data_IF_349328096493
#
_entry.id   IF_349328096493
#
_cell.length_a   1.000
_cell.length_b   1.000
_cell.length_c   1.000
_cell.angle_alpha   90.00
_cell.angle_beta   90.00
_cell.angle_gamma   90.00
#
_symmetry.space_group_name_H-M   'P 1'
#
loop_
_entity.id
_entity.type
_entity.pdbx_description
1 polymer ?
#
# COMPACT_ATOMS: atom_id res chain seq x y z
N UNK A 1 17.66 15.93 2.39
CA UNK A 1 17.31 16.12 3.28
C UNK A 1 16.30 15.09 3.79
N UNK A 2 16.03 14.63 5.08
CA UNK A 2 15.40 13.53 5.72
C UNK A 2 14.22 13.85 5.75
N UNK A 3 13.18 12.76 5.57
CA UNK A 3 12.01 12.98 5.37
C UNK A 3 11.56 11.33 6.21
N UNK A 4 10.72 11.59 6.47
CA UNK A 4 10.32 10.59 7.40
C UNK A 4 7.97 10.35 7.16
N UNK A 5 7.88 9.46 6.85
CA UNK A 5 6.65 8.56 6.72
C UNK A 5 5.75 9.34 7.66
N UNK A 6 4.05 9.58 7.33
CA UNK A 6 3.10 9.63 8.41
C UNK A 6 2.54 8.64 9.32
N UNK A 7 2.34 8.56 11.00
CA UNK A 7 1.59 7.73 11.32
C UNK A 7 1.18 6.29 10.48
N UNK A 8 0.49 6.38 9.51
CA UNK A 8 -0.69 6.18 8.90
C UNK A 8 0.50 4.90 8.10
N UNK A 9 1.10 5.81 7.20
CA UNK A 9 2.46 5.25 6.57
C UNK A 9 3.66 4.39 7.20
N UNK A 10 3.70 4.67 8.21
CA UNK A 10 4.61 4.32 9.18
C UNK A 10 3.72 2.71 9.46
N UNK A 11 2.72 2.85 9.87
CA UNK A 11 2.17 2.01 10.49
C UNK A 11 1.90 0.68 9.11
N UNK A 12 1.53 1.27 8.08
CA UNK A 12 1.28 0.61 7.13
C UNK A 12 2.78 -0.11 6.39
N UNK A 13 3.67 0.34 6.61
CA UNK A 13 4.92 -0.42 6.70
C UNK A 13 5.24 -1.36 7.84
N UNK A 14 5.12 -1.11 9.34
CA UNK A 14 4.92 -2.11 9.55
C UNK A 14 4.24 -3.53 9.66
N UNK A 15 3.28 -3.02 9.01
CA UNK A 15 2.17 -4.36 8.60
C UNK A 15 2.84 -5.16 7.17
N UNK A 16 3.23 -4.36 6.84
CA UNK A 16 4.38 -4.71 5.29
C UNK A 16 5.24 -5.87 5.54
N UNK A 17 6.21 -5.20 6.75
CA UNK A 17 7.24 -5.70 6.81
C UNK A 17 7.34 -7.47 7.92
N UNK A 18 5.94 -7.11 8.74
CA UNK A 18 5.66 -8.52 9.59
C UNK A 18 4.57 -9.48 8.86
N UNK A 19 4.16 -9.25 7.54
CA UNK A 19 3.75 -9.90 6.87
C UNK A 19 1.61 -10.26 6.59
N UNK A 20 1.58 -8.92 7.82
CA UNK A 20 0.16 -8.98 7.89
C UNK A 20 -0.49 -8.37 6.86
N UNK A 21 -0.35 -7.76 5.94
CA UNK A 21 -0.49 -7.64 4.47
C UNK A 21 -0.33 -8.47 3.06
N UNK A 22 0.15 -9.54 3.63
CA UNK A 22 0.60 -10.53 2.15
C UNK A 22 -0.90 -10.54 1.82
N UNK A 23 -0.83 -10.69 0.54
CA UNK A 23 0.10 -10.93 -0.66
C UNK A 23 1.20 -9.77 -0.90
N UNK A 24 0.63 -8.47 -0.72
CA UNK A 24 1.52 -7.33 -0.46
C UNK A 24 3.22 -7.67 -0.11
N UNK A 25 4.17 -7.14 -0.79
CA UNK A 25 5.54 -7.37 -1.04
C UNK A 25 6.13 -5.79 -0.67
N UNK A 26 5.50 -4.73 -0.81
CA UNK A 26 5.42 -3.76 -0.84
C UNK A 26 3.99 -2.50 -0.66
N UNK A 27 4.31 -1.11 -1.07
CA UNK A 27 3.15 -0.40 -1.27
C UNK A 27 2.71 -0.66 -2.69
N UNK A 28 1.36 -0.21 -2.99
CA UNK A 28 1.15 -0.38 -4.00
C UNK A 28 1.49 0.62 -5.36
N UNK A 29 1.70 -0.19 -6.84
CA UNK A 29 1.81 0.52 -7.85
C UNK A 29 0.67 0.97 -8.24
N UNK A 30 1.10 1.84 -9.25
CA UNK A 30 -0.08 2.23 -10.16
C UNK A 30 -1.28 1.33 -10.22
N UNK A 31 -0.92 0.23 -11.07
CA UNK A 31 -2.12 -0.72 -11.64
C UNK A 31 -2.70 -1.45 -10.37
N UNK A 32 -1.85 -1.40 -9.57
CA UNK A 32 -3.17 -2.00 -8.14
C UNK A 32 -4.14 -0.88 -7.18
N UNK A 33 -3.32 0.38 -7.22
CA UNK A 33 -3.46 0.94 -6.72
C UNK A 33 -4.85 1.61 -7.30
N UNK A 34 -4.92 1.73 -8.86
CA UNK A 34 -6.40 1.86 -9.66
C UNK A 34 -7.22 0.25 -9.60
N UNK A 35 -7.09 -0.58 -9.61
CA UNK A 35 -7.99 -1.50 -9.54
C UNK A 35 -8.15 -1.71 -8.34
N UNK A 36 -7.74 -1.27 -7.20
CA UNK A 36 -7.91 -1.13 -5.65
C UNK A 36 -9.20 -0.12 -5.42
N UNK A 37 -9.00 0.85 -6.24
CA UNK A 37 -9.89 2.37 -6.13
C UNK A 37 -11.47 1.62 -6.95
N UNK A 38 -11.47 1.05 -8.05
CA UNK A 38 -12.23 0.92 -8.96
C UNK A 38 -12.89 -0.39 -8.75
N UNK A 39 -12.09 -1.62 -8.11
CA UNK A 39 -12.67 -2.87 -7.93
C UNK A 39 -12.84 -3.36 -6.59
N UNK A 40 -11.95 -2.67 -5.50
CA UNK A 40 -11.94 -2.62 -4.48
C UNK A 40 -10.96 -4.44 -4.29
N UNK A 41 -10.21 -4.37 -5.37
CA UNK A 41 -8.81 -6.05 -5.80
C UNK A 41 -7.90 -5.66 -6.28
N UNK A 42 -6.76 -5.92 -5.33
CA UNK A 42 -5.55 -5.69 -6.51
C UNK A 42 -5.86 -6.23 -8.22
N UNK A 43 -4.68 -5.88 -8.93
CA UNK A 43 -4.91 -6.57 -10.05
C UNK A 43 -4.73 -7.88 -10.83
N UNK A 44 -4.87 -8.66 -9.79
CA UNK A 44 -4.91 -10.25 -9.96
C UNK A 44 -6.12 -10.61 -9.36
N UNK A 45 -6.96 -9.87 -9.28
CA UNK A 45 -8.11 -10.11 -8.49
C UNK A 45 -8.48 -10.31 -7.19
N UNK A 46 -7.26 -10.58 -6.36
CA UNK A 46 -7.36 -10.61 -4.68
C UNK A 46 -7.87 -9.44 -4.24
N UNK A 47 -9.07 -9.83 -3.57
CA UNK A 47 -9.75 -8.84 -2.43
C UNK A 47 -9.03 -7.80 -1.62
N UNK A 48 -8.78 -6.69 -1.64
CA UNK A 48 -8.31 -5.57 -0.86
C UNK A 48 -8.88 -4.60 -0.63
N UNK A 49 -9.62 -3.95 -0.22
CA UNK A 49 -10.55 -2.85 0.81
C UNK A 49 -9.90 -1.36 0.75
N UNK A 50 -8.45 -1.49 0.83
CA UNK A 50 -7.52 -0.39 1.17
C UNK A 50 -6.48 -0.04 0.30
N UNK A 51 -6.36 1.42 0.10
CA UNK A 51 -4.73 1.81 -0.58
C UNK A 51 -3.97 1.65 0.04
N UNK A 52 -2.71 1.14 0.17
CA UNK A 52 -1.35 1.06 0.60
C UNK A 52 -0.43 1.78 0.22
N UNK A 53 -0.34 2.73 0.29
CA UNK A 53 0.95 3.95 -0.68
C UNK A 53 1.57 4.66 0.14
N UNK A 54 2.91 4.90 -0.37
CA UNK A 54 3.54 5.78 0.70
C UNK A 54 3.94 7.39 -0.42
N UNK A 55 3.76 8.71 0.47
CA UNK A 55 3.73 9.94 -0.51
C UNK A 55 5.25 10.17 0.09
N UNK A 56 6.18 10.59 -1.41
CA UNK A 56 7.48 10.97 -0.89
C UNK A 56 7.12 12.56 -1.42
N UNK A 57 7.61 13.34 -0.77
CA UNK A 57 7.48 15.07 -0.86
C UNK A 57 9.10 14.95 -2.09
N UNK A 58 8.23 15.91 -2.77
CA UNK A 58 9.09 16.59 -4.25
C UNK A 58 10.08 17.31 -3.65
#
# INVERSE_FOLDING_TARGET
MEWTPDARELADLELLLSGAYQPLTGFLGHDDLHSVRENGTLRDGTPWPAPVTLHIPG
#
